data_IF_655794965889
#
_entry.id   IF_655794965889
#
_cell.length_a   1.000
_cell.length_b   1.000
_cell.length_c   1.000
_cell.angle_alpha   90.00
_cell.angle_beta   90.00
_cell.angle_gamma   90.00
#
_symmetry.space_group_name_H-M   'P 1'
#
loop_
_entity.id
_entity.type
_entity.pdbx_description
1 polymer ?
#
# COMPACT_ATOMS: atom_id res chain seq x y z
N UNK A 1 0.35 -27.31 -4.94
CA UNK A 1 1.37 -26.84 -4.18
C UNK A 1 1.64 -25.82 -5.39
N UNK A 2 1.56 -24.64 -5.17
CA UNK A 2 2.25 -23.81 -5.71
C UNK A 2 4.07 -24.09 -6.36
N UNK A 3 3.94 -24.39 -6.86
CA UNK A 3 6.08 -24.58 -7.62
C UNK A 3 5.86 -23.05 -7.08
N UNK A 4 7.44 -23.35 -6.64
CA UNK A 4 7.94 -21.43 -6.64
C UNK A 4 8.32 -21.13 -8.34
N UNK A 5 7.67 -19.92 -8.75
CA UNK A 5 7.85 -19.22 -9.84
C UNK A 5 9.39 -19.20 -9.81
N UNK A 6 9.98 -19.61 -11.08
CA UNK A 6 11.43 -19.76 -11.24
C UNK A 6 11.52 -18.09 -11.46
N UNK A 7 12.90 -17.83 -11.21
CA UNK A 7 13.35 -16.34 -11.02
C UNK A 7 13.20 -15.74 -12.66
N UNK A 8 13.34 -16.31 -14.03
CA UNK A 8 13.41 -16.12 -15.33
C UNK A 8 12.17 -16.04 -15.40
N UNK A 9 11.19 -17.03 -15.03
CA UNK A 9 9.25 -16.69 -15.76
C UNK A 9 9.32 -15.36 -14.97
N UNK A 10 9.36 -15.12 -13.68
CA UNK A 10 9.40 -13.76 -12.93
C UNK A 10 10.06 -12.44 -14.22
N UNK A 11 11.42 -12.12 -14.63
CA UNK A 11 11.89 -11.28 -15.53
C UNK A 11 11.18 -11.32 -16.63
N UNK A 12 10.70 -12.34 -16.81
CA UNK A 12 9.53 -12.61 -18.50
C UNK A 12 8.15 -12.12 -18.13
N UNK A 13 7.68 -12.31 -16.89
CA UNK A 13 6.38 -11.78 -16.52
C UNK A 13 6.38 -10.07 -16.36
N UNK A 14 7.65 -9.73 -15.68
CA UNK A 14 7.73 -8.10 -15.50
C UNK A 14 7.91 -7.43 -16.87
N UNK A 15 8.72 -8.29 -17.80
CA UNK A 15 8.96 -7.74 -19.51
C UNK A 15 7.46 -7.89 -19.80
N UNK A 16 6.48 -8.56 -19.68
CA UNK A 16 5.30 -9.26 -20.54
C UNK A 16 4.50 -7.65 -20.02
N UNK A 17 4.06 -7.33 -18.69
CA UNK A 17 3.68 -6.86 -18.22
C UNK A 17 3.95 -5.22 -18.48
N UNK A 18 5.24 -5.07 -18.62
CA UNK A 18 6.16 -4.04 -18.89
C UNK A 18 5.53 -3.41 -20.43
N UNK A 19 5.57 -4.75 -21.45
CA UNK A 19 5.41 -4.43 -23.13
C UNK A 19 4.12 -3.78 -22.89
N UNK A 20 2.96 -4.33 -22.20
CA UNK A 20 1.61 -4.07 -22.03
C UNK A 20 1.08 -2.97 -21.87
N UNK A 21 1.89 -2.40 -20.94
CA UNK A 21 1.45 -1.26 -19.84
C UNK A 21 2.37 -0.01 -21.08
N UNK A 22 3.21 -0.35 -21.46
CA UNK A 22 3.94 0.69 -22.15
C UNK A 22 3.33 0.88 -23.57
N UNK A 23 1.93 -0.16 -24.63
CA UNK A 23 1.34 -0.24 -25.50
C UNK A 23 0.46 0.36 -24.74
N UNK A 24 -0.12 0.54 -24.06
CA UNK A 24 -1.29 1.69 -22.99
C UNK A 24 -0.64 3.16 -22.56
N UNK A 25 0.52 3.32 -22.76
CA UNK A 25 1.12 4.67 -22.90
C UNK A 25 1.76 4.90 -21.22
N UNK A 26 2.23 4.06 -20.33
CA UNK A 26 2.03 4.27 -19.17
C UNK A 26 3.84 3.51 -19.04
N UNK A 27 4.50 5.11 -18.65
CA UNK A 27 5.76 5.17 -18.82
C UNK A 27 6.47 5.22 -17.47
N UNK A 28 5.71 5.05 -16.29
CA UNK A 28 5.97 4.99 -15.05
C UNK A 28 5.08 3.98 -13.80
N UNK A 29 5.74 3.06 -13.05
CA UNK A 29 4.44 2.34 -11.86
C UNK A 29 5.23 2.74 -10.44
N UNK A 30 4.45 2.50 -9.78
CA UNK A 30 5.01 2.04 -8.40
C UNK A 30 4.32 0.55 -7.92
N UNK A 31 5.47 -0.49 -7.62
CA UNK A 31 4.57 -1.72 -7.91
C UNK A 31 4.84 -1.87 -5.96
N UNK A 32 3.11 -2.36 -5.59
CA UNK A 32 2.88 -2.23 -3.88
C UNK A 32 3.23 -3.54 -3.64
N UNK A 33 4.01 -4.13 -3.83
CA UNK A 33 4.71 -5.18 -2.84
C UNK A 33 5.67 -5.81 -3.30
N UNK A 34 6.74 -5.73 -2.75
CA UNK A 34 8.33 -6.62 -2.98
C UNK A 34 8.72 -7.88 -1.83
N UNK A 35 8.88 -8.44 -1.45
CA UNK A 35 9.79 -9.26 -0.56
C UNK A 35 8.59 -9.78 -0.08
N UNK A 36 8.47 -9.98 1.75
CA UNK A 36 8.10 -10.65 2.45
C UNK A 36 6.63 -9.64 2.48
N UNK A 37 5.10 -10.32 2.48
CA UNK A 37 3.82 -9.81 2.52
C UNK A 37 2.90 -10.43 1.57
N UNK A 38 1.74 -9.88 1.74
CA UNK A 38 0.32 -10.17 1.10
C UNK A 38 1.37 -10.06 -1.06
N UNK A 39 1.76 -8.85 -1.02
CA UNK A 39 1.88 -8.62 -2.32
C UNK A 39 2.95 -8.80 -2.79
N UNK A 40 4.26 -8.86 -2.71
CA UNK A 40 5.54 -9.82 -3.04
C UNK A 40 5.62 -11.25 -3.48
N UNK A 41 5.96 -11.75 -3.80
CA UNK A 41 6.46 -12.79 -4.37
C UNK A 41 7.52 -13.50 -4.01
N UNK A 42 8.50 -12.96 -3.34
CA UNK A 42 9.57 -13.12 -2.40
C UNK A 42 10.94 -12.32 -2.08
N UNK A 43 12.07 -12.75 -1.52
CA UNK A 43 12.99 -12.42 -1.44
C UNK A 43 14.21 -11.81 -2.54
N UNK A 44 13.44 -12.23 -3.52
CA UNK A 44 14.39 -12.08 -4.78
C UNK A 44 13.63 -11.21 -6.02
N UNK A 45 12.20 -10.96 -5.62
CA UNK A 45 12.09 -9.77 -6.56
C UNK A 45 12.58 -8.46 -7.00
N UNK A 46 13.33 -7.83 -6.10
CA UNK A 46 13.95 -6.69 -6.08
C UNK A 46 15.05 -7.01 -7.15
N UNK A 47 15.97 -8.24 -7.02
CA UNK A 47 16.93 -9.06 -7.37
C UNK A 47 16.30 -8.86 -9.33
N UNK A 48 14.70 -9.60 -9.49
CA UNK A 48 14.09 -9.74 -10.48
C UNK A 48 14.02 -8.54 -11.55
N UNK A 49 13.02 -7.53 -10.89
CA UNK A 49 13.61 -5.98 -11.25
C UNK A 49 14.58 -5.31 -11.97
N UNK A 50 16.11 -5.65 -10.74
CA UNK A 50 17.60 -5.01 -11.59
C UNK A 50 17.64 -6.00 -13.04
N UNK A 51 17.24 -7.20 -12.41
CA UNK A 51 17.63 -8.12 -13.73
C UNK A 51 16.78 -7.42 -15.17
N UNK A 52 15.56 -7.25 -15.10
CA UNK A 52 14.74 -6.87 -16.51
C UNK A 52 15.45 -5.62 -16.55
N UNK A 53 15.65 -4.57 -15.78
CA UNK A 53 16.45 -3.40 -16.17
C UNK A 53 17.97 -3.33 -16.72
N UNK A 54 18.22 -4.23 -16.67
CA UNK A 54 20.10 -4.53 -16.70
C UNK A 54 19.35 -5.10 -18.58
N UNK A 55 18.38 -6.26 -18.39
CA UNK A 55 18.60 -6.93 -19.59
C UNK A 55 17.53 -5.75 -20.43
N UNK A 56 17.25 -4.33 -20.55
CA UNK A 56 16.38 -3.17 -21.20
C UNK A 56 14.92 -3.98 -21.67
N UNK A 57 14.53 -5.03 -21.01
CA UNK A 57 12.95 -5.29 -20.84
C UNK A 57 11.82 -5.42 -20.14
N UNK A 58 12.46 -3.92 -19.50
CA UNK A 58 11.48 -3.41 -18.61
C UNK A 58 11.81 -1.67 -18.96
N UNK A 59 10.59 -1.14 -19.83
CA UNK A 59 10.63 -0.10 -20.63
C UNK A 59 10.52 1.63 -19.76
N UNK A 60 9.46 0.96 -18.53
CA UNK A 60 9.01 1.66 -17.53
C UNK A 60 10.03 2.33 -16.69
N UNK A 61 10.01 3.21 -15.67
CA UNK A 61 10.37 3.32 -14.65
C UNK A 61 9.58 3.08 -13.43
N UNK A 62 10.18 2.48 -13.13
CA UNK A 62 9.69 1.74 -11.84
C UNK A 62 10.01 1.77 -10.18
N UNK A 63 9.33 2.24 -9.59
CA UNK A 63 9.02 2.47 -7.64
C UNK A 63 8.41 1.28 -7.45
N UNK A 64 9.75 0.70 -6.37
CA UNK A 64 8.90 -0.86 -5.45
C UNK A 64 8.84 -0.30 -4.17
N UNK A 65 7.49 -1.01 -3.39
CA UNK A 65 7.29 -0.69 -2.20
C UNK A 65 7.26 -2.13 -1.70
N UNK A 66 8.69 -2.38 -0.58
CA UNK A 66 9.27 -3.00 0.08
C UNK A 66 7.64 -3.63 1.13
N UNK A 67 7.22 -4.51 1.26
CA UNK A 67 6.24 -5.52 2.29
C UNK A 67 6.65 -4.84 3.79
N UNK A 68 6.06 -4.60 4.17
CA UNK A 68 6.38 -4.10 6.22
C UNK A 68 6.93 -5.15 6.64
N UNK A 69 6.52 -6.10 6.53
CA UNK A 69 7.57 -7.52 7.29
C UNK A 69 8.74 -7.43 6.74
N UNK A 70 9.04 -7.08 6.11
CA UNK A 70 11.04 -6.53 5.29
C UNK A 70 11.77 -5.86 6.18
N UNK A 71 11.04 -4.88 6.74
CA UNK A 71 11.72 -4.11 7.61
C UNK A 71 11.92 -4.14 8.68
N UNK A 72 12.99 -4.32 9.49
CA UNK A 72 13.41 -4.61 11.27
C UNK A 72 14.33 -3.83 11.37
N UNK A 73 14.45 -3.80 12.80
CA UNK A 73 15.84 -3.10 13.44
C UNK A 73 17.35 -3.83 12.96
N UNK A 74 17.90 -2.49 12.44
CA UNK A 74 19.04 -2.94 11.62
C UNK A 74 20.55 -2.65 12.57
N UNK A 75 20.37 -1.77 14.30
CA UNK A 75 21.13 -1.61 15.13
C UNK A 75 20.87 0.37 14.56
N UNK A 76 21.69 0.70 15.90
CA UNK A 76 21.80 2.28 16.27
C UNK A 76 20.99 3.16 15.96
N UNK A 77 19.24 2.60 16.35
CA UNK A 77 18.46 3.15 16.25
C UNK A 77 17.50 3.12 14.63
N UNK A 78 18.22 2.54 13.66
CA UNK A 78 17.65 2.56 12.20
C UNK A 78 16.52 1.45 12.09
N UNK A 79 15.80 1.48 11.56
CA UNK A 79 14.37 0.68 11.35
C UNK A 79 14.63 0.27 9.65
N UNK A 80 14.34 -0.68 9.08
CA UNK A 80 14.55 -0.22 7.61
C UNK A 80 15.05 -1.71 6.68
N UNK A 81 15.12 -1.68 5.88
CA UNK A 81 15.56 -2.60 5.07
C UNK A 81 17.44 -3.20 5.43
N UNK A 82 18.44 -3.86 5.30
CA UNK A 82 19.56 -4.26 5.31
C UNK A 82 20.30 -3.19 4.59
N UNK A 83 21.49 -2.96 5.02
CA UNK A 83 22.38 -1.69 4.44
C UNK A 83 21.88 -0.32 4.97
N UNK A 84 20.72 -0.65 5.35
CA UNK A 84 20.75 1.11 5.77
C UNK A 84 19.46 1.46 4.67
N UNK A 85 19.26 0.79 3.51
CA UNK A 85 17.93 1.15 2.49
C UNK A 85 16.85 1.44 2.99
N UNK A 86 16.35 2.82 2.51
CA UNK A 86 15.04 3.26 2.95
C UNK A 86 14.84 4.31 1.43
N UNK A 87 13.34 4.24 1.34
CA UNK A 87 13.11 5.36 -0.05
C UNK A 87 13.68 6.40 -0.54
N UNK A 88 13.70 6.32 -1.74
CA UNK A 88 14.54 7.05 -2.89
C UNK A 88 15.72 6.28 -3.20
N UNK A 89 16.26 5.54 -2.52
CA UNK A 89 17.66 4.64 -2.90
C UNK A 89 17.50 3.80 -4.26
N UNK A 90 18.17 4.21 -5.16
CA UNK A 90 18.17 3.96 -6.73
C UNK A 90 18.62 5.06 -7.52
N UNK A 91 18.08 4.99 -8.98
CA UNK A 91 18.32 5.84 -10.08
C UNK A 91 16.97 5.70 -10.66
N UNK A 92 17.18 6.58 -11.80
CA UNK A 92 15.90 7.68 -12.69
C UNK A 92 15.16 6.18 -13.46
N UNK A 93 15.83 4.69 -13.35
CA UNK A 93 15.16 3.56 -13.48
C UNK A 93 14.54 2.56 -12.91
N UNK A 94 14.74 2.52 -11.69
CA UNK A 94 14.78 2.07 -10.36
C UNK A 94 14.65 1.94 -9.45
N UNK A 95 13.66 2.33 -8.43
CA UNK A 95 14.00 2.78 -7.22
C UNK A 95 12.80 2.13 -6.13
N UNK A 96 14.03 2.09 -4.71
CA UNK A 96 12.67 1.79 -3.24
C UNK A 96 11.77 3.46 -3.30
N UNK A 97 10.62 3.05 -2.89
CA UNK A 97 9.37 3.89 -2.71
C UNK A 97 9.53 3.67 -1.21
N UNK A 98 7.80 4.07 -1.06
CA UNK A 98 7.48 3.69 0.27
C UNK A 98 7.50 2.08 0.79
N UNK A 99 7.16 2.28 2.09
CA UNK A 99 6.91 0.75 2.82
C UNK A 99 5.51 0.59 2.64
N UNK A 100 5.43 -0.79 2.11
CA UNK A 100 4.05 -1.32 2.53
C UNK A 100 3.23 -1.98 3.55
N UNK A 101 2.41 -1.51 4.25
CA UNK A 101 1.97 -2.13 5.17
C UNK A 101 0.44 -2.19 4.57
N UNK A 102 -0.53 -2.73 5.57
CA UNK A 102 -1.82 -3.48 5.34
C UNK A 102 -2.45 -3.19 6.66
N UNK A 103 -3.56 -2.23 6.50
CA UNK A 103 -4.48 -1.96 7.75
C UNK A 103 -5.77 -2.91 7.70
N UNK A 104 -6.48 -3.30 6.84
CA UNK A 104 -7.82 -3.99 6.41
C UNK A 104 -7.36 -4.85 5.51
N UNK A 105 -8.71 -5.48 5.65
CA UNK A 105 -8.98 -6.80 3.50
C UNK A 105 -9.48 -5.96 3.01
N UNK A 106 -10.77 -6.37 2.11
CA UNK A 106 -11.41 -5.61 0.61
C UNK A 106 -12.71 -5.56 1.07
N UNK A 107 -13.34 -4.84 -0.07
CA UNK A 107 -15.13 -4.49 -0.07
C UNK A 107 -15.66 -5.30 0.18
N UNK A 108 -15.41 -5.79 -1.39
CA UNK A 108 -15.97 -7.25 -1.71
C UNK A 108 -15.95 -8.16 -0.86
N UNK A 109 -15.17 -8.76 -0.77
CA UNK A 109 -14.82 -9.37 0.66
C UNK A 109 -15.06 -9.58 1.89
N UNK A 110 -15.62 -8.02 2.13
CA UNK A 110 -16.77 -8.11 3.29
C UNK A 110 -15.95 -7.91 4.21
N UNK A 111 -14.11 -7.77 4.27
CA UNK A 111 -13.35 -8.27 5.29
C UNK A 111 -12.86 -6.64 5.20
N UNK A 112 -12.34 -5.00 4.95
CA UNK A 112 -12.76 -4.30 5.13
C UNK A 112 -13.04 -3.74 6.45
N UNK A 113 -12.31 -2.68 6.98
CA UNK A 113 -12.84 -2.59 8.82
C UNK A 113 -13.06 -1.71 8.68
N UNK A 114 -15.00 -1.07 8.58
CA UNK A 114 -15.63 -0.51 8.63
C UNK A 114 -16.28 0.14 9.86
N UNK A 115 -17.27 1.32 9.54
CA UNK A 115 -17.73 1.43 11.50
C UNK A 115 -18.55 1.00 11.42
N UNK A 116 -19.42 -0.12 10.86
CA UNK A 116 -20.80 -0.14 10.54
C UNK A 116 -21.00 -1.46 9.74
N UNK A 117 -21.86 -1.97 10.16
CA UNK A 117 -22.13 -3.49 9.72
C UNK A 117 -22.36 -3.36 8.37
N UNK A 118 -21.88 -4.79 7.67
CA UNK A 118 -21.66 -4.66 5.97
C UNK A 118 -23.68 -5.38 6.12
N UNK A 119 -23.87 -5.00 4.99
CA UNK A 119 -25.50 -4.93 4.41
C UNK A 119 -25.56 -6.30 4.42
N UNK A 120 -26.64 -7.13 5.35
CA UNK A 120 -27.29 -8.03 5.32
C UNK A 120 -26.47 -9.13 6.55
N UNK A 121 -25.46 -8.30 6.92
CA UNK A 121 -24.50 -9.23 7.63
C UNK A 121 -24.41 -8.49 9.56
N UNK A 122 -25.27 -8.26 10.31
CA UNK A 122 -25.46 -8.19 11.36
C UNK A 122 -24.65 -8.83 12.08
N UNK A 123 -23.17 -7.49 12.97
CA UNK A 123 -21.83 -7.84 13.56
C UNK A 123 -21.08 -8.23 13.01
N UNK A 124 -20.87 -8.04 11.98
CA UNK A 124 -19.80 -8.08 10.38
C UNK A 124 -19.36 -6.42 10.42
N UNK A 125 -18.46 -6.18 10.74
CA UNK A 125 -17.57 -4.95 10.54
C UNK A 125 -16.46 -4.91 9.88
N UNK A 126 -16.25 -6.25 9.30
CA UNK A 126 -15.05 -6.30 8.73
C UNK A 126 -13.77 -6.66 9.91
N UNK A 127 -12.14 -6.33 9.62
CA UNK A 127 -11.37 -6.78 10.30
C UNK A 127 -9.91 -5.92 10.39
N UNK A 128 -9.09 -5.57 11.21
CA UNK A 128 -8.06 -5.34 10.85
C UNK A 128 -7.24 -6.41 11.09
N UNK A 129 -6.19 -6.32 10.03
CA UNK A 129 -5.55 -7.58 9.65
C UNK A 129 -4.50 -8.02 11.09
N UNK A 130 -3.66 -6.55 11.62
CA UNK A 130 -3.26 -7.02 12.54
C UNK A 130 -3.40 -5.39 13.70
N UNK A 131 -3.36 -5.91 14.56
CA UNK A 131 -3.52 -5.02 15.79
C UNK A 131 -3.32 -3.59 15.69
N UNK A 132 -4.08 -2.66 15.96
CA UNK A 132 -4.38 -1.65 15.82
C UNK A 132 -2.79 -0.51 16.35
N UNK A 133 -2.47 -0.47 17.40
CA UNK A 133 -1.17 -0.41 18.10
C UNK A 133 -0.29 -0.96 17.75
N UNK A 134 -0.11 -2.27 17.28
CA UNK A 134 0.98 -2.58 16.20
C UNK A 134 1.28 -1.77 14.77
N UNK A 135 0.04 -2.05 14.19
CA UNK A 135 0.01 -1.25 12.68
C UNK A 135 0.85 0.78 13.60
N UNK A 136 0.58 1.34 14.49
CA UNK A 136 0.70 2.68 14.66
C UNK A 136 2.17 2.76 15.49
N UNK A 137 2.68 1.65 16.07
CA UNK A 137 3.82 1.85 16.26
C UNK A 137 4.53 1.15 15.47
N UNK A 138 4.64 0.40 14.17
CA UNK A 138 5.27 0.42 13.23
C UNK A 138 5.70 1.51 12.31
N UNK A 139 3.85 2.43 12.07
CA UNK A 139 4.07 3.73 11.41
C UNK A 139 5.18 4.39 12.01
N UNK A 140 5.01 4.55 13.42
CA UNK A 140 5.39 5.70 14.33
C UNK A 140 7.22 5.40 13.90
N UNK A 141 7.83 4.35 13.73
CA UNK A 141 8.80 3.46 13.49
C UNK A 141 9.61 4.09 12.34
N UNK A 142 8.85 3.74 11.41
CA UNK A 142 8.76 3.71 9.86
C UNK A 142 9.20 5.18 9.50
N UNK A 143 7.91 6.25 10.06
CA UNK A 143 8.08 7.64 9.71
C UNK A 143 9.84 7.97 10.33
N UNK A 144 9.61 7.29 11.82
CA UNK A 144 11.40 8.13 12.50
C UNK A 144 12.19 8.06 11.59
N UNK A 145 12.37 6.71 10.67
CA UNK A 145 13.49 5.95 10.49
C UNK A 145 13.38 7.05 8.70
N UNK A 146 12.58 7.68 8.76
CA UNK A 146 12.84 8.56 7.10
C UNK A 146 11.81 7.78 6.06
N UNK A 147 11.30 6.58 6.30
CA UNK A 147 10.06 6.19 5.01
C UNK A 147 9.56 6.58 4.74
N UNK A 148 8.56 6.85 3.43
CA UNK A 148 7.72 7.06 2.75
C UNK A 148 7.11 6.33 3.29
N UNK A 149 5.29 6.22 3.77
CA UNK A 149 4.34 4.63 4.54
C UNK A 149 3.58 4.88 2.68
N UNK A 150 3.12 4.21 2.63
CA UNK A 150 2.20 3.66 1.72
C UNK A 150 0.92 2.48 2.21
N UNK A 151 -0.15 2.82 3.29
CA UNK A 151 -0.52 2.03 3.98
C UNK A 151 -1.82 1.80 3.01
N UNK A 152 -2.24 0.66 2.93
CA UNK A 152 -3.42 -0.36 2.62
C UNK A 152 -4.43 -0.14 3.03
N UNK A 153 -5.60 0.66 3.44
CA UNK A 153 -6.89 0.94 3.77
C UNK A 153 -8.24 1.40 3.01
N UNK A 154 -9.00 0.39 2.76
CA UNK A 154 -10.29 0.42 2.40
C UNK A 154 -11.45 0.71 3.25
N UNK A 155 -11.51 0.41 4.37
CA UNK A 155 -12.83 0.59 4.89
C UNK A 155 -12.81 1.95 6.07
N UNK A 156 -13.82 2.92 6.15
CA UNK A 156 -13.57 3.97 6.90
C UNK A 156 -12.94 3.98 8.28
N UNK A 157 -12.95 3.07 9.13
CA UNK A 157 -12.42 2.45 10.44
C UNK A 157 -10.69 2.11 9.95
N UNK A 158 -10.63 1.80 8.90
CA UNK A 158 -9.27 1.55 8.86
C UNK A 158 -8.66 2.96 8.35
N UNK A 159 -9.14 3.49 7.58
CA UNK A 159 -8.83 5.16 7.38
C UNK A 159 -8.26 5.82 8.65
N UNK A 160 -9.43 5.80 9.39
CA UNK A 160 -9.07 6.34 10.96
C UNK A 160 -8.49 6.03 11.44
N UNK A 161 -8.10 4.89 11.73
CA UNK A 161 -6.42 4.52 12.03
C UNK A 161 -5.12 4.20 11.53
N UNK A 162 -5.36 4.54 10.17
CA UNK A 162 -3.98 5.20 9.44
C UNK A 162 -4.04 6.79 9.79
N UNK A 163 -4.74 7.28 9.90
CA UNK A 163 -4.81 8.92 9.75
C UNK A 163 -4.34 9.35 11.24
N UNK A 164 -4.72 8.23 12.36
CA UNK A 164 -4.46 8.96 13.73
C UNK A 164 -2.87 8.57 13.51
N UNK A 165 -2.29 7.68 13.48
CA UNK A 165 -1.34 6.95 13.37
C UNK A 165 -0.20 8.34 12.28
N UNK A 166 -0.56 8.28 11.15
CA UNK A 166 -0.07 9.26 10.88
C UNK A 166 -0.01 10.95 11.04
N UNK A 167 -1.37 11.71 11.64
CA UNK A 167 -1.01 12.66 12.60
C UNK A 167 -0.25 12.47 13.51
N UNK A 168 -0.30 11.58 14.58
CA UNK A 168 0.62 11.74 15.73
C UNK A 168 2.50 11.34 15.32
N UNK A 169 2.75 10.77 13.82
CA UNK A 169 4.03 10.46 13.61
C UNK A 169 4.60 11.52 12.90
N UNK A 170 3.54 12.84 12.15
CA UNK A 170 4.13 14.25 12.13
C UNK A 170 3.92 14.99 13.14
N UNK A 171 3.23 15.01 14.50
CA UNK A 171 3.36 15.70 15.73
C UNK A 171 4.86 15.11 16.57
N UNK A 172 4.93 13.78 16.58
CA UNK A 172 6.38 13.31 17.29
C UNK A 172 7.88 13.72 16.52
N UNK A 173 7.63 13.46 15.33
CA UNK A 173 8.88 14.41 14.33
C UNK A 173 8.29 14.65 12.79
N UNK A 174 8.17 16.07 13.08
CA UNK A 174 7.76 16.16 11.95
C UNK A 174 8.64 16.68 10.43
N UNK A 175 7.99 16.16 9.45
CA UNK A 175 8.55 15.77 8.15
C UNK A 175 7.75 16.76 7.25
N UNK A 176 8.73 17.69 6.69
CA UNK A 176 7.74 18.62 5.72
C UNK A 176 7.29 17.79 4.45
N UNK A 177 7.83 17.21 4.24
CA UNK A 177 7.62 15.91 2.76
C UNK A 177 7.35 14.52 3.22
N UNK A 178 7.16 14.39 4.69
CA UNK A 178 6.88 12.76 4.52
C UNK A 178 5.62 12.24 3.29
N UNK A 179 4.64 13.10 2.48
CA UNK A 179 3.80 12.22 1.64
C UNK A 179 3.56 11.20 1.50
N UNK A 180 3.17 10.81 2.54
CA UNK A 180 2.37 9.86 3.52
C UNK A 180 1.73 9.40 2.38
N UNK A 181 0.99 7.70 1.98
CA UNK A 181 0.19 7.83 1.26
C UNK A 181 -1.12 6.89 1.81
N UNK A 182 -1.99 6.64 1.23
CA UNK A 182 -3.45 5.55 1.63
C UNK A 182 -3.83 5.28 0.61
N UNK A 183 -3.36 3.96 -0.05
CA UNK A 183 -3.73 3.30 -0.86
C UNK A 183 -4.86 2.95 -1.03
N UNK A 184 -5.70 2.63 -1.88
CA UNK A 184 -7.50 2.15 -2.07
C UNK A 184 -8.07 3.81 -1.54
N UNK A 185 -7.93 3.89 -0.24
CA UNK A 185 -9.07 5.47 0.20
C UNK A 185 -10.13 5.04 0.02
N UNK A 186 -10.85 3.74 -0.46
CA UNK A 186 -11.80 3.41 -1.05
C UNK A 186 -13.08 4.39 -0.37
N UNK A 187 -13.43 4.01 0.72
CA UNK A 187 -14.81 4.35 1.88
C UNK A 187 -14.17 5.25 2.70
N UNK A 188 -14.56 6.52 2.80
CA UNK A 188 -14.40 7.76 2.81
C UNK A 188 -15.07 8.32 3.02
N UNK A 189 -15.55 9.37 4.54
CA UNK A 189 -16.52 10.48 5.10
C UNK A 189 -15.89 11.76 4.48
N UNK A 190 -16.53 13.20 4.03
CA UNK A 190 -15.95 14.59 4.13
C UNK A 190 -15.50 14.59 4.99
N UNK A 191 -15.82 13.93 6.37
CA UNK A 191 -14.72 15.00 7.14
C UNK A 191 -13.14 14.00 7.34
N UNK A 192 -12.81 12.87 6.93
CA UNK A 192 -11.57 12.19 6.44
C UNK A 192 -11.41 12.51 5.10
N UNK A 193 -11.76 13.22 3.98
CA UNK A 193 -11.54 13.60 3.03
C UNK A 193 -10.75 15.01 3.56
N UNK A 194 -11.11 15.67 4.73
CA UNK A 194 -11.26 17.16 5.20
C UNK A 194 -9.74 16.76 5.88
N UNK A 195 -9.70 15.38 6.75
CA UNK A 195 -8.71 15.27 7.11
C UNK A 195 -7.14 14.80 6.18
N UNK A 196 -7.35 14.34 5.36
CA UNK A 196 -6.49 13.48 4.51
C UNK A 196 -6.23 14.84 3.97
N UNK A 197 -6.28 15.87 3.86
CA UNK A 197 -6.15 17.09 2.81
C UNK A 197 -5.43 18.14 4.27
N UNK A 198 -5.51 18.52 4.99
CA UNK A 198 -4.73 19.04 6.21
C UNK A 198 -3.78 18.04 6.59
N UNK A 199 -3.40 17.17 6.91
CA UNK A 199 -2.05 15.89 6.97
C UNK A 199 -1.39 16.07 5.86
N UNK A 200 -1.76 16.45 4.43
CA UNK A 200 -0.35 16.34 3.42
C UNK A 200 -0.57 14.94 3.02
N UNK A 201 -1.47 14.15 3.31
CA UNK A 201 -2.07 12.72 2.69
C UNK A 201 -2.25 12.58 1.85
N UNK A 202 -1.31 11.09 0.79
CA UNK A 202 -2.13 11.33 -0.85
C UNK A 202 -3.09 10.09 -0.43
N UNK A 203 -4.11 10.22 -1.21
CA UNK A 203 -5.07 9.24 -1.39
C UNK A 203 -4.36 8.51 -2.83
N UNK A 204 -4.22 7.50 -3.12
CA UNK A 204 -4.06 6.47 -4.27
C UNK A 204 -5.30 5.42 -4.73
N UNK A 205 -6.53 6.27 -5.12
CA UNK A 205 -7.58 5.25 -5.49
C UNK A 205 -7.64 4.78 -6.97
N UNK A 206 -8.54 3.73 -7.33
CA UNK A 206 -8.22 2.80 -8.36
C UNK A 206 -9.52 2.98 -9.11
N UNK A 207 -9.66 3.45 -10.39
CA UNK A 207 -11.09 3.96 -11.15
C UNK A 207 -11.85 2.96 -11.10
N UNK A 208 -11.09 1.34 -11.27
CA UNK A 208 -12.13 -0.02 -11.92
C UNK A 208 -12.65 -0.33 -10.57
N UNK A 209 -13.11 0.70 -9.36
CA UNK A 209 -13.22 0.28 -8.36
C UNK A 209 -14.81 1.21 -8.29
N UNK A 210 -14.90 1.63 -9.21
CA UNK A 210 -16.13 3.01 -10.00
C UNK A 210 -16.98 2.00 -10.33
N UNK A 211 -15.95 1.50 -11.45
CA UNK A 211 -17.04 1.37 -12.54
C UNK A 211 -17.60 -0.63 -12.42
N UNK A 212 -15.90 -1.84 -12.66
CA UNK A 212 -15.31 -2.70 -13.25
C UNK A 212 -16.11 -4.00 -11.71
N UNK A 213 -15.70 -3.26 -10.33
CA UNK A 213 -16.23 -3.70 -8.80
C UNK A 213 -17.00 -2.76 -8.19
N UNK A 214 -17.68 -1.78 -8.77
CA UNK A 214 -18.72 -1.17 -7.93
C UNK A 214 -19.94 -1.67 -7.57
N UNK A 215 -20.82 -2.52 -8.37
CA UNK A 215 -21.92 -3.45 -7.79
C UNK A 215 -21.25 -4.32 -6.68
N UNK A 216 -20.55 -4.66 -7.18
CA UNK A 216 -19.81 -5.71 -5.63
C UNK A 216 -19.67 -4.75 -4.18
N UNK A 217 -18.82 -3.63 -4.74
CA UNK A 217 -19.10 -2.75 -3.63
C UNK A 217 -20.55 -2.16 -2.98
N UNK A 218 -21.21 -1.80 -3.98
CA UNK A 218 -22.68 -1.43 -3.42
C UNK A 218 -23.53 -2.83 -2.86
N UNK A 219 -23.14 -3.79 -3.45
CA UNK A 219 -23.97 -5.28 -2.64
C UNK A 219 -23.11 -5.19 -1.02
N UNK A 220 -21.94 -4.90 -1.01
CA UNK A 220 -21.66 -4.74 0.13
C UNK A 220 -22.18 -3.94 1.24
N UNK A 221 -22.27 -2.36 0.81
CA UNK A 221 -22.52 -1.68 1.65
C UNK A 221 -24.04 -1.55 1.65
N UNK A 222 -24.64 -2.08 0.69
CA UNK A 222 -26.41 -1.71 0.31
C UNK A 222 -26.80 -0.94 0.00
N UNK A 223 -27.71 -1.34 -1.35
CA UNK A 223 -28.20 0.18 -1.69
C UNK A 223 -29.07 1.12 -1.14
N UNK A 224 -28.44 2.15 -1.15
CA UNK A 224 -29.12 3.51 -0.59
C UNK A 224 -28.93 3.74 0.91
N UNK A 225 -27.56 2.67 1.53
CA UNK A 225 -27.33 2.99 2.55
C UNK A 225 -26.12 3.92 2.68
N UNK A 226 -26.96 5.12 2.95
CA UNK A 226 -25.87 6.36 3.19
C UNK A 226 -25.08 5.59 4.38
N UNK A 227 -23.80 5.78 4.47
CA UNK A 227 -23.08 5.65 5.39
C UNK A 227 -23.55 6.66 6.69
N UNK A 228 -23.37 6.81 7.94
CA UNK A 228 -24.09 7.58 9.07
C UNK A 228 -23.47 8.71 8.73
N UNK A 229 -22.72 9.63 7.61
CA UNK A 229 -22.06 10.60 7.35
C UNK A 229 -22.36 10.72 5.75
#
# INVERSE_FOLDING_TARGET
MLRPVPFEDFVEGIALAGREAAGEGLTSFTEPGIGRGLAGNGAWDLAAFQEAVRRGVLPQRATLMPGSPNLHDIGDGWFGLDLGFRTGIGDERLRIGPVKPFSDGSLIGRTAAMCCDYEGEPGNRGLLQQDAEALRAFILRAHAAGWQIATHAIGDRAVDVVLDAYEEAQARDPRPDARHRIEHCAVTSDAQVARIARLGVIPVPQGRFVSELGDGMLAALGHGTLLPW
#
